data_IF_410040685830
#
_entry.id   IF_410040685830
#
_cell.length_a   1.000
_cell.length_b   1.000
_cell.length_c   1.000
_cell.angle_alpha   90.00
_cell.angle_beta   90.00
_cell.angle_gamma   90.00
#
_symmetry.space_group_name_H-M   'P 1'
#
loop_
_entity.id
_entity.type
_entity.pdbx_description
1 polymer ?
#
# COMPACT_ATOMS: atom_id res chain seq x y z
N UNK A 1 -2.45 -3.19 -0.63
CA UNK A 1 -3.37 -2.32 -1.14
C UNK A 1 -4.93 -2.11 -0.56
N UNK A 2 -6.37 -3.09 -1.32
CA UNK A 2 -7.11 -3.44 -1.24
C UNK A 2 -7.85 -4.13 0.45
N UNK A 3 -7.29 -4.64 1.01
CA UNK A 3 -7.36 -4.48 2.37
C UNK A 3 -7.17 -3.70 2.91
N UNK A 4 -5.85 -2.90 3.14
CA UNK A 4 -6.01 -1.67 3.65
C UNK A 4 -7.23 -0.66 3.16
N UNK A 5 -8.00 -0.44 1.73
CA UNK A 5 -8.73 0.32 1.70
C UNK A 5 -10.17 0.10 2.42
N UNK A 6 -10.21 -1.49 1.98
CA UNK A 6 -11.73 -1.30 3.44
C UNK A 6 -12.01 -1.31 4.78
N UNK A 7 -10.65 -2.10 5.39
CA UNK A 7 -11.09 -1.62 6.73
C UNK A 7 -9.70 -1.13 7.45
N UNK A 8 -9.09 0.17 6.94
CA UNK A 8 -7.87 0.56 7.43
C UNK A 8 -8.74 1.54 8.47
N UNK A 9 -10.26 1.96 8.34
CA UNK A 9 -10.26 2.82 9.91
C UNK A 9 -10.74 1.81 10.74
N UNK A 10 -11.18 0.53 10.50
CA UNK A 10 -11.35 -0.29 11.32
C UNK A 10 -10.02 -0.66 12.30
N UNK A 11 -8.77 -0.82 11.63
CA UNK A 11 -7.38 -1.07 12.00
C UNK A 11 -6.76 0.27 13.00
N UNK A 12 -7.49 1.54 12.31
CA UNK A 12 -6.49 2.21 12.85
C UNK A 12 -7.32 2.41 14.47
N UNK A 13 -8.68 2.47 14.32
CA UNK A 13 -9.73 2.29 15.66
C UNK A 13 -8.89 1.40 16.49
N UNK A 14 -8.53 0.07 16.42
CA UNK A 14 -8.11 -1.16 17.02
C UNK A 14 -7.06 -0.55 17.11
N UNK A 15 -6.31 0.07 16.58
CA UNK A 15 -4.45 0.11 17.47
C UNK A 15 -4.82 1.59 17.88
N UNK A 16 -5.05 2.51 17.55
CA UNK A 16 -5.56 4.13 18.00
C UNK A 16 -7.10 4.19 18.71
N UNK A 17 -7.78 3.92 19.89
CA UNK A 17 -8.40 4.23 20.30
C UNK A 17 -8.57 5.55 20.14
N UNK A 18 -7.37 6.06 20.90
CA UNK A 18 -7.99 7.82 21.59
C UNK A 18 -7.16 8.83 19.90
N UNK A 19 -7.40 8.42 18.86
CA UNK A 19 -7.14 9.18 18.21
C UNK A 19 -7.90 9.49 17.03
N UNK A 20 -7.89 10.11 16.20
CA UNK A 20 -8.73 10.45 15.14
C UNK A 20 -8.65 9.31 13.90
N UNK A 21 -9.58 8.43 14.35
CA UNK A 21 -9.77 7.22 13.15
C UNK A 21 -10.00 7.22 12.13
N UNK A 22 -10.56 8.45 11.89
CA UNK A 22 -11.22 9.10 10.54
C UNK A 22 -10.25 9.25 9.36
N UNK A 23 -9.53 10.46 10.45
CA UNK A 23 -8.21 10.85 9.49
C UNK A 23 -7.25 9.80 9.34
N UNK A 24 -6.94 9.04 10.37
CA UNK A 24 -5.85 8.02 9.99
C UNK A 24 -6.30 7.03 8.87
N UNK A 25 -7.76 6.46 9.15
CA UNK A 25 -7.86 5.49 8.11
C UNK A 25 -8.02 5.95 6.28
N UNK A 26 -8.24 7.47 6.56
CA UNK A 26 -7.90 8.31 4.86
C UNK A 26 -6.88 8.67 4.23
N UNK A 27 -5.91 8.40 5.56
CA UNK A 27 -4.49 8.32 5.12
C UNK A 27 -3.90 6.94 4.95
N UNK A 28 -4.54 5.86 5.46
CA UNK A 28 -4.38 4.50 5.02
C UNK A 28 -4.75 4.22 3.72
N UNK A 29 -6.10 4.77 3.40
CA UNK A 29 -6.79 4.78 1.89
C UNK A 29 -5.38 5.32 0.94
N UNK A 30 -5.25 6.48 1.02
CA UNK A 30 -4.27 7.28 0.50
C UNK A 30 -2.93 6.53 0.21
N UNK A 31 -2.22 5.76 1.17
CA UNK A 31 -1.01 5.85 0.85
C UNK A 31 -0.92 3.84 0.78
N UNK A 32 -2.05 3.57 0.45
CA UNK A 32 -2.54 2.11 -0.12
C UNK A 32 -1.73 2.01 -1.62
N UNK A 33 -1.94 2.85 -2.04
CA UNK A 33 -1.60 3.77 -3.56
C UNK A 33 0.00 2.67 -3.61
N UNK A 34 0.94 3.23 -2.25
CA UNK A 34 2.55 3.18 -2.59
C UNK A 34 2.68 1.99 -2.41
N UNK A 35 1.82 0.82 -1.63
CA UNK A 35 1.88 -0.90 -1.89
C UNK A 35 2.21 -1.17 -2.99
N UNK A 36 1.62 -0.45 -4.39
CA UNK A 36 1.40 -1.36 -5.59
C UNK A 36 2.63 -0.98 -6.24
N UNK A 37 3.10 0.14 -5.61
CA UNK A 37 4.53 0.49 -6.56
C UNK A 37 5.62 -0.02 -5.97
N UNK A 38 6.03 0.00 -4.27
CA UNK A 38 6.97 -0.87 -3.63
C UNK A 38 7.18 -2.54 -4.53
N UNK A 39 5.28 -2.79 -4.22
CA UNK A 39 5.77 -4.58 -4.91
C UNK A 39 6.39 -4.27 -6.50
N UNK A 40 5.94 -3.64 -7.53
CA UNK A 40 6.85 -3.21 -8.32
C UNK A 40 8.65 -2.77 -8.47
N UNK A 41 8.38 -2.14 -7.05
CA UNK A 41 10.17 -1.95 -6.87
C UNK A 41 10.63 -2.99 -6.58
N UNK A 42 10.26 -3.59 -5.72
CA UNK A 42 11.09 -5.21 -4.85
C UNK A 42 11.11 -6.15 -6.48
N UNK A 43 10.15 -6.27 -7.15
CA UNK A 43 10.41 -6.73 -8.01
C UNK A 43 11.07 -6.96 -9.28
N UNK A 44 10.75 -5.63 -9.58
CA UNK A 44 11.64 -5.14 -10.44
C UNK A 44 13.30 -4.80 -10.35
N UNK A 45 13.49 -4.74 -8.90
CA UNK A 45 14.41 -4.65 -8.14
C UNK A 45 15.15 -5.95 -8.29
N UNK A 46 14.32 -6.98 -8.00
CA UNK A 46 15.06 -8.19 -7.96
C UNK A 46 15.20 -8.93 -9.13
N UNK A 47 15.06 -8.41 -10.12
CA UNK A 47 15.14 -8.55 -11.69
C UNK A 47 16.09 -8.19 -11.84
N UNK A 48 16.51 -7.08 -11.62
CA UNK A 48 17.89 -6.35 -11.84
C UNK A 48 19.15 -6.99 -11.27
N UNK A 49 18.88 -7.61 -10.02
CA UNK A 49 19.98 -8.43 -9.47
C UNK A 49 19.98 -9.69 -9.74
N UNK A 50 18.72 -10.34 -10.68
CA UNK A 50 19.25 -11.05 -11.12
C UNK A 50 20.27 -11.59 -12.56
N UNK A 51 20.79 -10.40 -13.14
CA UNK A 51 21.58 -10.15 -14.22
C UNK A 51 22.51 -9.47 -13.88
N UNK A 52 23.02 -9.49 -12.42
CA UNK A 52 24.31 -9.20 -11.78
C UNK A 52 24.51 -7.73 -12.50
N UNK A 53 23.29 -6.76 -11.62
CA UNK A 53 23.59 -5.20 -11.71
C UNK A 53 22.68 -4.91 -10.35
N UNK A 54 23.09 -5.54 -9.51
CA UNK A 54 22.89 -5.12 -7.89
C UNK A 54 23.05 -4.33 -7.58
N UNK A 55 23.98 -3.14 -7.97
CA UNK A 55 24.11 -1.66 -7.45
C UNK A 55 22.98 -0.98 -8.55
N UNK A 56 22.14 -1.39 -9.40
CA UNK A 56 21.36 -0.50 -9.69
C UNK A 56 20.41 0.30 -8.68
N UNK A 57 19.46 -1.68 -8.26
CA UNK A 57 18.35 -0.85 -7.47
C UNK A 57 18.40 0.17 -6.06
N UNK A 58 20.11 0.12 -5.99
CA UNK A 58 20.50 1.09 -4.85
C UNK A 58 20.75 2.70 -5.17
N UNK A 59 21.27 2.62 -6.65
CA UNK A 59 21.62 4.11 -7.17
C UNK A 59 20.08 4.58 -6.99
N UNK A 60 19.29 4.14 -7.60
CA UNK A 60 17.94 4.32 -7.81
C UNK A 60 17.09 4.53 -6.42
N UNK A 61 17.29 3.67 -5.73
CA UNK A 61 16.54 4.08 -4.66
C UNK A 61 17.18 5.12 -3.78
N UNK A 62 18.59 5.63 -3.49
CA UNK A 62 18.99 6.71 -3.40
C UNK A 62 18.97 8.09 -3.82
N UNK A 63 18.60 8.16 -5.24
CA UNK A 63 18.47 8.76 -6.39
C UNK A 63 16.34 9.36 -5.76
N UNK A 64 15.86 8.25 -5.55
CA UNK A 64 14.23 8.33 -4.86
C UNK A 64 14.47 9.01 -3.72
N UNK A 65 15.36 9.01 -3.02
CA UNK A 65 15.44 9.25 -1.62
C UNK A 65 15.50 10.80 -1.51
N UNK A 66 16.42 11.05 -2.36
CA UNK A 66 17.31 12.50 -2.34
C UNK A 66 15.43 13.89 -3.06
N UNK A 67 15.09 12.80 -3.99
CA UNK A 67 14.06 13.44 -4.60
C UNK A 67 12.61 13.70 -4.05
N UNK A 68 12.63 12.29 -2.76
CA UNK A 68 11.54 12.30 -2.01
C UNK A 68 11.80 13.40 -1.11
N UNK A 69 13.08 13.43 -0.10
CA UNK A 69 12.89 14.78 0.77
C UNK A 69 12.86 15.81 0.19
N UNK A 70 13.17 16.10 -1.19
CA UNK A 70 13.35 17.49 -1.83
C UNK A 70 11.74 17.96 -1.48
N UNK A 71 10.87 16.91 -2.35
CA UNK A 71 9.39 17.02 -2.68
C UNK A 71 8.55 17.43 -1.26
N UNK A 72 9.09 15.99 -0.09
CA UNK A 72 8.14 17.10 1.26
C UNK A 72 8.48 17.65 1.77
N UNK A 73 9.63 18.71 2.13
CA UNK A 73 10.28 20.15 1.92
C UNK A 73 9.57 20.83 1.47
N UNK A 74 9.62 21.08 -0.05
CA UNK A 74 9.03 22.01 -0.76
C UNK A 74 7.22 21.96 -0.42
N UNK A 75 6.54 20.64 -0.28
CA UNK A 75 5.14 21.01 0.09
C UNK A 75 4.98 21.09 1.67
N UNK A 76 6.08 21.00 2.53
CA UNK A 76 5.74 21.35 3.83
C UNK A 76 5.59 23.33 3.70
N UNK A 77 6.92 23.48 3.28
CA UNK A 77 6.59 24.79 3.24
C UNK A 77 5.54 25.41 2.18
N UNK A 78 5.00 25.11 1.09
CA UNK A 78 4.38 25.89 0.06
C UNK A 78 2.99 25.35 0.42
N UNK A 79 2.45 24.47 1.42
CA UNK A 79 1.15 23.95 1.51
C UNK A 79 0.71 23.71 2.89
N UNK A 80 -0.10 23.87 3.45
CA UNK A 80 -0.99 23.43 4.64
C UNK A 80 -1.76 22.17 4.59
N UNK A 81 -1.07 21.09 4.11
CA UNK A 81 -1.30 19.99 3.91
C UNK A 81 -0.86 18.82 5.18
N UNK A 82 0.00 19.62 5.71
CA UNK A 82 0.12 19.02 6.85
C UNK A 82 0.72 17.35 7.12
N UNK A 83 0.61 16.75 7.73
CA UNK A 83 0.16 15.00 7.38
C UNK A 83 0.30 14.44 6.46
N UNK A 84 -0.69 15.00 5.25
CA UNK A 84 -0.93 14.60 3.74
C UNK A 84 0.37 14.74 3.11
N UNK A 85 1.33 15.53 3.37
CA UNK A 85 2.66 15.66 2.75
C UNK A 85 3.36 14.82 2.54
N UNK A 86 3.27 13.32 3.69
CA UNK A 86 4.08 12.46 4.00
C UNK A 86 3.62 11.26 3.18
N UNK A 87 1.92 11.46 3.31
CA UNK A 87 1.82 9.97 2.28
C UNK A 87 1.75 10.36 1.09
N UNK A 88 1.80 11.62 0.60
CA UNK A 88 2.37 11.87 -0.99
C UNK A 88 3.73 11.59 -1.38
N UNK A 89 4.38 11.69 -0.06
CA UNK A 89 5.96 11.58 -0.14
C UNK A 89 6.51 9.94 -0.15
N UNK A 90 5.50 9.11 0.80
CA UNK A 90 5.56 7.83 0.90
C UNK A 90 5.37 7.25 -0.67
N UNK A 91 3.99 7.66 -1.21
CA UNK A 91 3.31 7.25 -2.83
C UNK A 91 4.71 7.35 -3.79
N UNK A 92 5.66 8.71 -3.54
CA UNK A 92 6.19 9.40 -4.75
C UNK A 92 7.67 8.62 -4.86
N UNK A 93 8.34 7.78 -3.60
CA UNK A 93 9.70 7.46 -3.50
C UNK A 93 9.52 6.31 -4.56
N UNK A 94 8.24 5.33 -4.06
CA UNK A 94 8.45 3.86 -4.78
C UNK A 94 8.03 4.11 -6.32
N UNK A 95 7.24 5.21 -6.96
CA UNK A 95 7.05 5.36 -8.08
C UNK A 95 8.04 5.85 -8.70
N UNK A 96 9.03 6.43 -8.17
CA UNK A 96 10.27 6.98 -8.72
C UNK A 96 11.46 5.67 -8.97
N UNK A 97 11.46 4.87 -8.19
CA UNK A 97 12.32 3.76 -7.82
C UNK A 97 11.80 2.82 -8.94
N UNK A 98 10.42 2.24 -8.82
CA UNK A 98 10.05 1.43 -9.98
C UNK A 98 9.92 2.00 -11.13
N UNK A 99 9.81 3.00 -11.90
CA UNK A 99 10.03 3.91 -13.09
C UNK A 99 11.45 4.17 -13.38
N UNK A 100 12.54 4.16 -12.73
CA UNK A 100 13.77 3.89 -12.91
C UNK A 100 14.38 2.78 -13.36
N UNK A 101 13.44 1.39 -12.39
CA UNK A 101 14.23 0.15 -12.34
C UNK A 101 13.55 -0.35 -14.01
N UNK A 102 12.28 -0.04 -14.14
CA UNK A 102 12.05 -0.58 -15.38
C UNK A 102 12.43 -0.17 -16.45
N UNK A 103 12.99 1.46 -16.63
CA UNK A 103 13.89 2.03 -17.33
C UNK A 103 15.47 0.96 -17.62
N UNK A 104 15.59 1.06 -16.76
CA UNK A 104 17.19 0.14 -16.36
C UNK A 104 16.53 -1.44 -17.01
N UNK A 105 15.61 -2.40 -16.88
CA UNK A 105 15.00 -3.67 -17.07
C UNK A 105 14.93 -3.24 -18.45
N UNK A 106 14.46 -2.73 -19.59
CA UNK A 106 14.66 -1.95 -21.12
C UNK A 106 15.78 -2.10 -21.66
N UNK A 107 16.88 -1.34 -20.62
CA UNK A 107 17.98 -0.95 -21.30
C UNK A 107 19.06 -2.50 -21.39
N UNK A 108 18.61 -3.36 -20.39
CA UNK A 108 19.67 -4.68 -20.15
C UNK A 108 18.86 -5.50 -20.75
N UNK A 109 17.44 -5.70 -21.19
CA UNK A 109 16.46 -6.72 -21.67
C UNK A 109 16.22 -6.07 -22.71
N UNK A 110 16.73 -5.83 -23.71
CA UNK A 110 15.71 -5.08 -24.84
C UNK A 110 14.53 -6.15 -25.26
N UNK A 111 13.94 -7.18 -24.83
CA UNK A 111 13.03 -8.26 -24.82
C UNK A 111 12.27 -8.17 -23.82
N UNK A 112 12.30 -7.27 -22.90
CA UNK A 112 11.93 -6.95 -22.03
C UNK A 112 10.16 -6.12 -22.11
N UNK A 113 8.95 -6.66 -22.04
CA UNK A 113 7.87 -6.20 -22.46
C UNK A 113 7.11 -6.40 -21.35
N UNK A 114 6.29 -5.13 -20.75
CA UNK A 114 5.33 -5.06 -19.44
C UNK A 114 4.04 -5.23 -20.59
N UNK A 115 3.44 -6.27 -20.17
CA UNK A 115 2.35 -6.82 -20.39
C UNK A 115 1.06 -6.68 -19.09
N UNK A 116 0.82 -5.40 -19.22
CA UNK A 116 -0.14 -5.14 -17.70
C UNK A 116 -1.07 -5.92 -17.56
N UNK A 117 -2.00 -6.27 -18.45
CA UNK A 117 -2.95 -6.78 -18.36
C UNK A 117 -2.81 -8.36 -18.16
N UNK A 118 -2.14 -9.38 -18.30
CA UNK A 118 -1.55 -10.17 -18.01
C UNK A 118 -1.03 -10.13 -16.48
N UNK A 119 0.15 -9.53 -16.08
CA UNK A 119 0.83 -9.07 -14.99
C UNK A 119 0.01 -8.81 -14.07
N UNK A 120 -0.65 -8.13 -13.92
CA UNK A 120 -1.75 -7.28 -13.02
C UNK A 120 -3.00 -7.98 -13.15
N UNK A 121 -3.66 -8.10 -14.20
CA UNK A 121 -4.96 -8.73 -14.28
C UNK A 121 -5.67 -9.95 -12.82
N UNK A 122 -4.76 -11.26 -13.23
CA UNK A 122 -5.21 -12.02 -12.15
C UNK A 122 -5.08 -11.93 -10.85
N UNK A 123 -3.65 -11.02 -10.33
CA UNK A 123 -3.40 -10.30 -8.83
C UNK A 123 -4.69 -9.41 -8.42
N UNK A 124 -4.89 -8.57 -9.33
CA UNK A 124 -6.38 -7.39 -9.56
C UNK A 124 -7.63 -8.34 -8.92
N UNK A 125 -7.40 -9.21 -9.84
CA UNK A 125 -8.91 -9.42 -9.92
C UNK A 125 -8.73 -10.93 -8.33
N UNK A 126 -8.07 -11.34 -8.04
CA UNK A 126 -7.50 -12.21 -6.78
C UNK A 126 -8.22 -11.06 -5.41
N UNK A 127 -7.20 -10.11 -5.59
CA UNK A 127 -6.85 -8.75 -4.63
C UNK A 127 -8.74 -8.20 -4.26
N UNK A 128 -9.64 -7.83 -5.55
CA UNK A 128 -11.24 -7.55 -5.37
C UNK A 128 -11.76 -8.76 -4.56
N UNK A 129 -11.70 -10.25 -4.94
CA UNK A 129 -12.65 -11.29 -4.43
C UNK A 129 -12.18 -10.95 -3.09
N UNK A 130 -11.19 -10.98 -2.59
CA UNK A 130 -9.82 -10.82 -1.06
C UNK A 130 -11.05 -9.51 -0.68
N UNK A 131 -10.86 -8.66 -1.33
CA UNK A 131 -11.77 -6.85 -0.47
C UNK A 131 -12.78 -7.42 -0.03
N UNK A 132 -13.84 -7.81 -1.23
CA UNK A 132 -15.38 -8.45 -1.00
C UNK A 132 -15.33 -8.86 -0.01
N UNK A 133 -14.72 -9.88 0.38
CA UNK A 133 -15.17 -11.03 1.50
C UNK A 133 -14.75 -10.32 2.90
N UNK A 134 -13.34 -9.34 2.89
CA UNK A 134 -13.01 -9.02 4.31
C UNK A 134 -13.73 -7.68 4.07
N UNK A 135 -14.69 -7.19 3.21
CA UNK A 135 -15.69 -5.93 3.57
C UNK A 135 -16.90 -7.15 4.16
N UNK A 136 -17.46 -8.30 3.99
CA UNK A 136 -18.75 -8.70 4.34
C UNK A 136 -18.55 -9.43 5.76
N UNK A 137 -17.05 -9.99 5.91
CA UNK A 137 -16.79 -10.09 6.93
C UNK A 137 -16.91 -9.21 8.26
N UNK A 138 -15.72 -8.35 7.95
CA UNK A 138 -15.74 -7.16 9.27
C UNK A 138 -17.62 -6.90 9.15
N UNK A 139 -18.09 -6.48 8.66
CA UNK A 139 -19.62 -5.94 8.31
C UNK A 139 -20.53 -6.76 8.79
N UNK A 140 -20.67 -7.89 9.22
CA UNK A 140 -21.19 -9.10 9.62
C UNK A 140 -20.37 -9.11 11.05
N UNK A 141 -19.25 -9.25 11.60
CA UNK A 141 -18.42 -9.89 12.48
C UNK A 141 -18.86 -8.26 13.48
N UNK A 142 -18.75 -7.19 13.30
CA UNK A 142 -18.82 -5.81 13.69
C UNK A 142 -20.31 -5.88 14.38
N UNK A 143 -21.29 -5.99 13.26
CA UNK A 143 -22.89 -5.94 14.27
C UNK A 143 -23.06 -7.16 14.65
N UNK A 144 -22.46 -8.04 14.63
CA UNK A 144 -22.96 -9.65 15.35
C UNK A 144 -22.19 -9.15 16.74
N UNK A 145 -20.80 -8.47 16.89
CA UNK A 145 -20.18 -8.11 18.02
C UNK A 145 -20.96 -7.28 18.99
N UNK A 146 -21.68 -6.05 18.22
CA UNK A 146 -21.77 -5.10 18.74
C UNK A 146 -23.04 -5.34 19.61
N UNK A 147 -24.09 -6.52 19.09
CA UNK A 147 -25.09 -6.94 19.81
C UNK A 147 -24.97 -7.22 21.49
N UNK A 148 -23.33 -7.84 21.80
CA UNK A 148 -22.99 -8.35 23.04
C UNK A 148 -21.73 -7.63 23.87
N UNK A 149 -20.93 -6.76 22.96
CA UNK A 149 -19.71 -6.74 23.35
C UNK A 149 -20.10 -4.85 23.38
N UNK A 150 -18.86 -3.75 23.37
CA UNK A 150 -18.70 -2.65 23.75
C UNK A 150 -18.42 -2.17 22.07
N UNK A 151 -18.81 -0.70 21.43
CA UNK A 151 -18.46 -0.73 20.23
C UNK A 151 -16.42 -1.14 19.63
N UNK A 152 -16.00 -0.40 20.91
CA UNK A 152 -14.60 -0.76 20.38
C UNK A 152 -14.12 -2.29 20.61
N UNK A 153 -14.55 -2.91 21.14
CA UNK A 153 -14.30 -4.49 21.51
C UNK A 153 -14.61 -5.43 20.04
N UNK A 154 -16.12 -4.93 19.84
CA UNK A 154 -16.54 -5.42 18.38
C UNK A 154 -15.86 -4.99 17.21
N UNK A 155 -15.65 -4.04 17.30
CA UNK A 155 -14.51 -3.40 16.01
C UNK A 155 -13.39 -4.26 16.07
N UNK A 156 -12.46 -4.26 17.29
CA UNK A 156 -11.02 -5.39 17.24
C UNK A 156 -11.25 -6.18 16.89
N UNK A 157 -12.16 -7.02 17.38
CA UNK A 157 -12.38 -8.35 16.79
C UNK A 157 -12.98 -8.55 15.50
N UNK A 158 -13.83 -7.66 15.31
CA UNK A 158 -14.21 -7.95 13.22
C UNK A 158 -13.04 -7.56 12.56
N UNK A 159 -11.93 -6.18 13.14
CA UNK A 159 -11.15 -6.41 12.27
C UNK A 159 -9.23 -7.69 12.22
N UNK A 160 -9.73 -7.89 13.22
CA UNK A 160 -8.51 -9.43 13.16
C UNK A 160 -9.51 -10.52 12.57
N UNK A 161 -10.63 -10.77 12.91
CA UNK A 161 -11.30 -12.01 11.86
C UNK A 161 -10.97 -11.71 10.89
N UNK A 162 -11.28 -10.26 10.01
CA UNK A 162 -11.28 -9.75 8.77
C UNK A 162 -10.46 -10.32 7.98
N UNK A 163 -8.78 -9.45 8.93
CA UNK A 163 -7.29 -9.46 8.76
C UNK A 163 -7.12 -11.40 8.26
N UNK A 164 -7.42 -12.40 9.14
CA UNK A 164 -7.10 -13.90 8.91
C UNK A 164 -7.88 -14.31 7.88
N UNK A 165 -9.35 -13.90 7.95
CA UNK A 165 -10.17 -14.81 6.57
C UNK A 165 -9.32 -13.86 5.40
N UNK A 166 -9.09 -12.47 5.51
CA UNK A 166 -8.17 -11.62 4.06
C UNK A 166 -7.19 -12.89 3.80
N UNK A 167 -6.51 -13.37 4.76
CA UNK A 167 -4.90 -13.86 4.16
C UNK A 167 -5.09 -15.54 3.45
N UNK A 168 -6.68 -16.35 4.12
CA UNK A 168 -6.67 -17.16 4.01
C UNK A 168 -7.67 -17.24 2.50
N UNK A 169 -8.25 -16.18 1.46
CA UNK A 169 -9.06 -16.27 0.91
C UNK A 169 -7.98 -15.64 0.10
N UNK A 170 -7.24 -15.54 -0.11
CA UNK A 170 -5.62 -14.60 -1.01
C UNK A 170 -4.64 -15.01 -1.12
#
# INVERSE_FOLDING_TARGET
AIGYMVIGQGLIRMLFPSSDYITGGKLMLAGSAAIIFYAISNVTGGALQSIDKMRLPVIHSAISLVIHIGIVVALLHATELNVYVLVIGNVTFPIIVSMLNVLALKRYIPTFEVKPLSTFGVPLSASLWMGVAVAIVYTLMNRLCLTFLGGYMANALASLVSVAVGALVF
#
